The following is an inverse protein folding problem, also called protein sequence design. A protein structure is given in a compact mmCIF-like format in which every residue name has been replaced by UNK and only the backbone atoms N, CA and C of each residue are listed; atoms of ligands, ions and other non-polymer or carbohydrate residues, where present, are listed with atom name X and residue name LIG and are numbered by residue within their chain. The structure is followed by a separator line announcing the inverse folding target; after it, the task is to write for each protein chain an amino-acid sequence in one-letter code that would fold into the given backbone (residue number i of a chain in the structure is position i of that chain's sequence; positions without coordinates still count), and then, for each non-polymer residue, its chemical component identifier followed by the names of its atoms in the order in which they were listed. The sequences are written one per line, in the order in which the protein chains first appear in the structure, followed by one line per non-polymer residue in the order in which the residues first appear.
data_IF_738218346454
#
_entry.id   IF_738218346454
#
_cell.length_a   1.000
_cell.length_b   1.000
_cell.length_c   1.000
_cell.angle_alpha   90.00
_cell.angle_beta   90.00
_cell.angle_gamma   90.00
#
_symmetry.space_group_name_H-M   'P 1'
#
loop_
_entity.id
_entity.type
_entity.pdbx_description
1 polymer ?
#
# COMPACT_ATOMS: atom_id res chain seq x y z
N UNK A 1 9.85 2.57 -25.90
CA UNK A 1 11.03 2.65 -25.07
C UNK A 1 10.46 2.73 -23.83
N UNK A 2 11.38 2.25 -22.81
CA UNK A 2 11.12 2.19 -21.27
C UNK A 2 11.80 2.97 -20.64
N UNK A 3 11.36 3.31 -19.54
CA UNK A 3 12.39 4.08 -18.44
C UNK A 3 12.44 3.12 -17.29
N UNK A 4 13.58 2.68 -16.86
CA UNK A 4 13.68 1.63 -15.86
C UNK A 4 14.35 2.46 -14.70
N UNK A 5 14.82 1.89 -13.59
CA UNK A 5 15.10 3.01 -12.15
C UNK A 5 15.01 4.44 -12.12
N UNK A 6 13.40 4.96 -12.66
CA UNK A 6 12.93 6.33 -11.88
C UNK A 6 13.12 6.14 -10.59
N UNK A 7 13.25 6.90 -9.08
CA UNK A 7 12.78 7.08 -8.16
C UNK A 7 11.69 7.62 -7.76
N UNK A 8 10.87 7.91 -7.12
CA UNK A 8 10.05 8.46 -6.53
C UNK A 8 10.74 9.83 -5.96
N UNK A 9 9.25 10.46 -5.92
CA UNK A 9 9.73 12.31 -5.52
C UNK A 9 10.96 12.92 -6.16
N UNK A 10 11.62 12.04 -7.21
CA UNK A 10 12.91 12.74 -7.87
C UNK A 10 12.11 13.70 -9.33
N UNK A 11 12.55 15.12 -9.42
CA UNK A 11 12.44 15.37 -10.77
C UNK A 11 12.83 14.88 -12.16
N UNK A 12 12.27 14.82 -12.82
CA UNK A 12 12.72 14.23 -14.22
C UNK A 12 12.30 15.37 -15.30
N UNK A 13 13.27 15.92 -16.58
CA UNK A 13 12.77 16.40 -17.23
C UNK A 13 12.91 15.87 -18.55
N UNK A 14 11.80 15.50 -19.08
CA UNK A 14 11.41 14.89 -20.36
C UNK A 14 11.64 15.63 -21.67
N UNK A 15 12.90 15.50 -22.53
CA UNK A 15 13.09 15.59 -23.71
C UNK A 15 13.07 15.21 -24.82
N UNK A 16 11.77 15.22 -26.18
CA UNK A 16 11.13 14.58 -26.94
C UNK A 16 11.93 15.17 -28.40
N UNK A 17 13.01 14.24 -28.87
CA UNK A 17 13.40 14.66 -30.44
C UNK A 17 12.65 13.31 -31.72
N UNK A 18 12.07 14.59 -32.24
CA UNK A 18 10.97 13.78 -33.68
C UNK A 18 11.90 13.86 -34.62
N UNK A 19 12.60 12.25 -34.99
CA UNK A 19 13.13 12.50 -36.55
C UNK A 19 11.97 12.13 -37.86
N UNK A 20 12.35 12.52 -38.65
CA UNK A 20 10.94 12.28 -40.20
C UNK A 20 12.11 12.82 -41.06
N UNK A 21 11.26 11.94 -42.64
CA UNK A 21 11.31 12.30 -43.43
C UNK A 21 10.12 12.24 -44.33
N UNK A 22 10.21 13.33 -44.80
CA UNK A 22 9.08 14.21 -45.93
C UNK A 22 9.00 14.18 -47.60
N UNK A 23 10.35 13.32 -47.80
CA UNK A 23 11.07 13.11 -49.73
C UNK A 23 11.96 14.44 -49.76
N UNK A 24 12.65 14.83 -49.07
CA UNK A 24 13.36 15.92 -49.18
C UNK A 24 14.71 15.50 -48.50
N UNK A 25 14.90 14.69 -47.29
CA UNK A 25 16.07 13.99 -46.74
C UNK A 25 15.33 14.13 -44.97
N UNK A 26 16.22 13.74 -44.23
CA UNK A 26 15.83 13.82 -42.60
C UNK A 26 15.75 15.39 -42.41
N UNK A 27 14.80 15.46 -41.52
CA UNK A 27 14.72 16.32 -40.81
C UNK A 27 14.14 15.96 -38.84
N UNK A 28 14.95 16.97 -38.29
CA UNK A 28 15.08 16.65 -36.93
C UNK A 28 14.20 17.97 -36.37
N UNK A 29 13.40 17.61 -35.06
CA UNK A 29 12.42 18.05 -34.56
C UNK A 29 12.67 18.42 -32.92
N UNK A 30 13.07 19.25 -32.25
CA UNK A 30 13.22 19.11 -30.58
C UNK A 30 11.88 20.15 -30.28
N UNK A 31 10.69 18.75 -29.63
CA UNK A 31 9.62 19.20 -28.76
C UNK A 31 10.11 20.00 -27.64
N UNK A 32 9.28 21.22 -26.98
CA UNK A 32 9.92 21.58 -25.42
C UNK A 32 9.69 20.60 -24.53
N UNK A 33 10.68 21.02 -23.74
CA UNK A 33 11.13 19.94 -22.67
C UNK A 33 9.44 19.80 -21.23
N UNK A 34 9.02 18.80 -20.56
CA UNK A 34 8.46 18.52 -19.72
C UNK A 34 8.89 17.93 -18.38
N UNK A 35 8.85 18.81 -17.47
CA UNK A 35 9.11 18.41 -16.17
C UNK A 35 8.10 17.22 -15.56
N UNK A 36 8.49 16.41 -15.09
CA UNK A 36 8.12 15.35 -14.60
C UNK A 36 8.71 14.74 -12.83
N UNK A 37 7.13 13.95 -11.84
CA UNK A 37 7.83 13.62 -11.16
C UNK A 37 6.75 12.28 -10.94
N UNK A 38 7.61 11.46 -10.53
CA UNK A 38 6.59 10.36 -9.72
C UNK A 38 6.39 10.35 -8.38
N UNK A 39 5.15 10.13 -8.46
CA UNK A 39 4.41 10.41 -7.24
C UNK A 39 3.88 9.14 -6.57
N UNK A 40 4.42 8.53 -5.33
CA UNK A 40 3.45 7.72 -5.00
C UNK A 40 2.42 7.84 -4.61
N UNK A 41 0.90 7.01 -4.77
CA UNK A 41 -0.49 7.26 -4.18
C UNK A 41 0.14 6.46 -3.11
N UNK A 42 -0.40 7.30 -2.07
CA UNK A 42 -0.67 6.66 -0.88
C UNK A 42 -2.05 6.00 -0.37
N UNK A 43 -2.25 4.46 -0.45
CA UNK A 43 -3.46 3.74 0.07
C UNK A 43 -3.77 4.12 1.37
N UNK A 44 -5.10 4.58 1.89
CA UNK A 44 -5.54 4.83 2.54
C UNK A 44 -7.18 4.29 2.86
N UNK A 45 -7.33 3.36 3.86
CA UNK A 45 -8.80 2.99 4.14
C UNK A 45 -9.75 3.95 4.82
N UNK A 46 -10.71 4.51 4.39
CA UNK A 46 -11.42 5.21 4.93
C UNK A 46 -12.83 4.47 5.49
N UNK A 47 -13.64 5.37 6.41
CA UNK A 47 -15.42 5.27 6.40
C UNK A 47 -15.18 3.54 6.95
N UNK A 48 -13.87 3.37 7.79
CA UNK A 48 -13.94 1.95 8.87
C UNK A 48 -15.17 2.21 9.83
N UNK A 49 -16.15 1.26 9.38
CA UNK A 49 -17.07 0.77 10.37
C UNK A 49 -16.53 -0.37 11.31
N UNK A 50 -16.17 -1.27 11.52
CA UNK A 50 -15.53 -2.01 12.47
C UNK A 50 -14.12 -2.73 11.70
N UNK A 51 -13.33 -3.10 13.01
CA UNK A 51 -11.64 -3.97 12.68
C UNK A 51 -12.06 -5.22 13.42
N UNK A 52 -11.40 -6.12 12.92
CA UNK A 52 -11.53 -7.64 14.02
C UNK A 52 -10.14 -8.18 13.64
N UNK A 53 -9.73 -8.96 14.46
CA UNK A 53 -8.15 -9.42 14.84
C UNK A 53 -9.19 -10.79 14.11
N UNK A 54 -8.92 -11.08 13.19
CA UNK A 54 -8.95 -13.13 12.87
C UNK A 54 -7.44 -14.00 12.59
N UNK A 55 -8.19 -14.71 13.17
CA UNK A 55 -7.19 -16.16 13.29
C UNK A 55 -7.26 -16.92 11.56
N UNK A 56 -6.55 -17.77 11.06
CA UNK A 56 -6.95 -18.89 10.21
C UNK A 56 -6.19 -20.08 10.50
N UNK A 57 -7.25 -21.02 10.29
CA UNK A 57 -6.29 -22.76 10.54
C UNK A 57 -5.97 -23.24 9.24
N UNK A 58 -5.38 -23.99 9.52
CA UNK A 58 -4.58 -25.01 8.16
C UNK A 58 -5.95 -25.63 7.00
N UNK A 59 -6.85 -25.57 7.91
CA UNK A 59 -8.68 -25.65 6.77
C UNK A 59 -9.25 -24.52 5.93
N UNK A 60 -8.73 -23.29 6.45
CA UNK A 60 -9.48 -22.35 6.19
C UNK A 60 -10.20 -21.82 6.92
N UNK A 61 -10.18 -21.98 7.95
CA UNK A 61 -11.53 -22.03 9.10
C UNK A 61 -10.97 -20.35 9.62
N UNK A 62 -11.91 -19.28 9.67
CA UNK A 62 -11.25 -18.58 10.35
C UNK A 62 -12.47 -18.36 11.80
N UNK A 63 -11.59 -17.74 12.82
CA UNK A 63 -12.16 -17.20 14.36
C UNK A 63 -11.60 -15.64 14.94
N UNK A 64 -12.40 -15.32 14.94
CA UNK A 64 -12.39 -14.02 16.00
C UNK A 64 -11.29 -14.22 17.56
N UNK A 65 -10.22 -13.24 17.27
CA UNK A 65 -9.77 -13.20 17.86
C UNK A 65 -9.27 -11.61 18.77
N UNK A 66 -10.01 -10.58 18.35
CA UNK A 66 -10.39 -9.58 18.82
C UNK A 66 -9.84 -9.09 20.25
N UNK A 67 -10.52 -10.03 20.80
CA UNK A 67 -10.46 -9.99 22.67
C UNK A 67 -9.33 -10.90 23.17
N UNK A 68 -7.76 -10.00 22.92
CA UNK A 68 -6.74 -10.56 23.91
C UNK A 68 -6.49 -10.35 25.07
N UNK A 69 -6.45 -12.11 25.50
CA UNK A 69 -6.08 -11.51 27.30
C UNK A 69 -4.79 -11.42 27.33
N UNK A 70 -3.83 -12.51 26.82
CA UNK A 70 -2.23 -12.39 26.50
C UNK A 70 -1.92 -12.04 25.32
N UNK A 71 -0.40 -12.06 24.89
CA UNK A 71 0.27 -11.42 23.63
C UNK A 71 0.21 -12.83 22.44
N UNK A 72 -0.09 -13.20 22.03
CA UNK A 72 -0.28 -14.17 20.63
C UNK A 72 1.52 -14.47 20.20
N UNK A 73 2.18 -15.70 20.59
CA UNK A 73 3.27 -16.34 20.40
C UNK A 73 3.62 -16.50 18.90
N UNK A 74 2.52 -16.53 18.16
CA UNK A 74 2.29 -16.71 16.78
C UNK A 74 1.55 -15.80 16.09
N UNK A 75 2.20 -14.87 14.92
CA UNK A 75 1.82 -13.62 14.33
C UNK A 75 0.91 -14.44 12.97
N UNK A 76 1.66 -14.79 12.44
CA UNK A 76 1.60 -15.36 10.89
C UNK A 76 0.20 -15.79 10.43
N UNK A 77 -0.51 -16.61 11.32
CA UNK A 77 -1.82 -16.75 11.04
C UNK A 77 -3.14 -15.83 11.18
N UNK A 78 -2.63 -14.80 11.46
CA UNK A 78 -3.50 -13.66 11.72
C UNK A 78 -3.08 -12.45 10.85
N UNK A 79 -5.04 -12.02 10.65
CA UNK A 79 -4.89 -10.94 9.89
C UNK A 79 -5.85 -9.87 10.55
N UNK A 80 -5.91 -8.55 10.59
CA UNK A 80 -6.31 -7.33 10.55
C UNK A 80 -7.82 -7.82 9.32
N UNK A 81 -9.03 -7.82 9.84
CA UNK A 81 -10.26 -8.08 8.86
C UNK A 81 -10.63 -6.43 8.98
N UNK A 82 -10.73 -5.66 7.88
CA UNK A 82 -11.05 -3.93 8.15
C UNK A 82 -12.89 -3.75 7.16
N UNK A 83 -13.77 -3.47 8.11
CA UNK A 83 -15.25 -3.81 7.44
C UNK A 83 -15.25 -2.30 7.16
N UNK A 84 -15.95 -1.71 6.17
CA UNK A 84 -16.42 -0.28 6.14
C UNK A 84 -17.52 0.14 6.11
N UNK A 85 -18.13 1.09 6.21
CA UNK A 85 -19.67 1.38 6.50
C UNK A 85 -20.32 1.16 5.07
N UNK A 86 -19.46 1.11 3.48
CA UNK A 86 -20.11 0.61 2.74
C UNK A 86 -20.11 -0.91 2.76
N UNK A 87 -19.70 -1.60 3.49
CA UNK A 87 -19.61 -3.05 3.58
C UNK A 87 -18.37 -4.05 2.69
N UNK A 88 -17.35 -3.24 2.17
CA UNK A 88 -16.14 -3.58 1.81
C UNK A 88 -15.25 -4.13 3.06
N UNK A 89 -14.71 -5.38 2.46
CA UNK A 89 -13.56 -5.86 3.63
C UNK A 89 -12.28 -6.22 3.08
N UNK A 90 -11.32 -5.28 3.71
CA UNK A 90 -10.06 -5.63 3.32
C UNK A 90 -9.34 -6.28 4.14
N UNK A 91 -8.41 -7.32 3.82
CA UNK A 91 -7.14 -8.10 5.09
C UNK A 91 -6.23 -8.06 4.81
N UNK A 92 -5.55 -7.52 6.09
CA UNK A 92 -4.00 -6.42 5.82
C UNK A 92 -3.53 -7.83 6.85
N UNK A 93 -2.61 -8.26 6.54
CA UNK A 93 -1.43 -8.97 7.71
C UNK A 93 -0.94 -8.46 8.35
N UNK A 94 -0.69 -9.47 9.93
CA UNK A 94 -0.49 -8.94 10.69
C UNK A 94 0.87 -9.03 10.92
N UNK A 95 1.99 -7.72 10.97
CA UNK A 95 3.67 -8.11 11.17
C UNK A 95 3.60 -8.30 12.29
N UNK A 96 3.40 -7.42 13.60
CA UNK A 96 3.76 -7.35 14.86
C UNK A 96 2.12 -7.23 15.84
N UNK A 97 2.36 -7.72 16.89
CA UNK A 97 1.75 -7.01 18.02
C UNK A 97 2.39 -6.80 19.64
N UNK A 98 1.80 -5.76 19.79
CA UNK A 98 3.19 -5.44 20.95
C UNK A 98 1.80 -5.08 22.38
N UNK A 99 2.52 -5.28 23.54
CA UNK A 99 1.52 -4.91 24.69
C UNK A 99 2.04 -3.42 25.16
N UNK A 100 1.01 -2.71 25.36
CA UNK A 100 0.95 -1.15 25.46
C UNK A 100 0.53 -1.11 26.50
N UNK A 101 0.80 -0.14 27.39
CA UNK A 101 -0.06 0.26 28.78
C UNK A 101 -0.99 1.73 28.47
N UNK A 102 -2.20 1.80 28.75
CA UNK A 102 -2.68 3.18 28.62
C UNK A 102 -3.78 3.28 29.32
N UNK A 103 -3.63 4.65 29.71
CA UNK A 103 -5.02 4.73 31.40
C UNK A 103 -4.66 3.83 32.46
N UNK A 104 -3.57 2.84 32.51
CA UNK A 104 -3.30 1.73 33.76
C UNK A 104 -3.53 0.39 33.21
N UNK A 105 -4.45 0.12 32.13
CA UNK A 105 -4.59 -0.59 31.09
C UNK A 105 -3.64 -1.42 29.99
N UNK A 106 -3.39 -2.84 30.18
CA UNK A 106 -2.53 -3.52 29.04
C UNK A 106 -3.54 -3.81 27.98
N UNK A 107 -3.32 -2.74 26.69
CA UNK A 107 -3.93 -3.10 25.36
C UNK A 107 -2.65 -3.50 24.70
N UNK A 108 -3.22 -3.93 23.18
CA UNK A 108 -2.46 -4.63 22.43
C UNK A 108 -2.21 -4.18 20.93
N UNK A 109 -1.50 -3.10 20.75
CA UNK A 109 -1.24 -2.54 19.47
C UNK A 109 -1.03 -3.52 18.50
N UNK A 110 -1.77 -3.88 17.31
CA UNK A 110 -1.23 -4.50 16.16
C UNK A 110 -1.10 -3.71 15.18
N UNK A 111 0.23 -4.37 14.07
CA UNK A 111 1.09 -3.17 13.40
C UNK A 111 1.10 -4.18 11.96
#
# INVERSE_FOLDING_TARGET
VTLDNLKYYQGYTLSTTMVYNRGEGEETETLEDKEVQLDLKKVEIKNIKETSLMSVDDAGVETDKSLLTEKPTVVAPLYLRVTTHDNKVTRLAVDKIEEVEEDGKTLYKVT
#
